data_IF_070918889685
#
_entry.id   IF_070918889685
#
_cell.length_a   1.000
_cell.length_b   1.000
_cell.length_c   1.000
_cell.angle_alpha   90.00
_cell.angle_beta   90.00
_cell.angle_gamma   90.00
#
_symmetry.space_group_name_H-M   'P 1'
#
loop_
_entity.id
_entity.type
_entity.pdbx_description
1 polymer ?
#
# COMPACT_ATOMS: atom_id res chain seq x y z
N UNK A 1 21.39 -25.55 17.49
CA UNK A 1 21.03 -25.23 16.32
C UNK A 1 19.83 -24.57 16.63
N UNK A 2 19.12 -23.30 16.40
CA UNK A 2 17.89 -23.15 16.63
C UNK A 2 17.17 -23.28 15.54
N UNK A 3 16.03 -24.46 15.59
CA UNK A 3 15.29 -25.31 14.55
C UNK A 3 14.83 -24.16 13.34
N UNK A 4 14.75 -23.46 12.20
CA UNK A 4 14.52 -22.88 11.25
C UNK A 4 13.22 -24.04 10.53
N UNK A 5 12.92 -25.39 11.66
CA UNK A 5 11.49 -26.13 11.47
C UNK A 5 10.32 -25.78 12.51
N UNK A 6 10.60 -24.32 12.81
CA UNK A 6 9.55 -24.18 13.98
C UNK A 6 8.18 -24.00 13.59
N UNK A 7 7.32 -24.38 13.98
CA UNK A 7 6.07 -23.69 13.81
C UNK A 7 6.22 -21.83 14.19
N UNK A 8 6.79 -21.81 14.39
CA UNK A 8 6.96 -19.77 15.08
C UNK A 8 6.64 -19.82 13.65
N UNK A 9 7.49 -19.81 12.85
CA UNK A 9 8.20 -19.17 11.33
C UNK A 9 6.99 -18.77 10.62
N UNK A 10 6.00 -20.56 10.27
CA UNK A 10 5.23 -20.43 9.89
C UNK A 10 3.74 -19.67 10.10
N UNK A 11 3.77 -19.14 11.29
CA UNK A 11 2.28 -18.79 11.88
C UNK A 11 3.29 -16.78 11.85
N UNK A 12 4.47 -16.99 12.06
CA UNK A 12 5.06 -15.41 11.64
C UNK A 12 4.79 -14.95 10.00
N UNK A 13 5.12 -16.14 9.48
CA UNK A 13 4.43 -15.93 7.95
C UNK A 13 3.10 -15.54 7.62
N UNK A 14 2.50 -16.38 8.44
CA UNK A 14 1.00 -16.17 7.82
C UNK A 14 0.43 -14.46 8.42
N UNK A 15 0.93 -14.24 9.48
CA UNK A 15 0.42 -13.25 10.25
C UNK A 15 0.97 -12.26 9.70
N UNK A 16 2.03 -11.56 9.34
CA UNK A 16 2.65 -10.60 9.16
C UNK A 16 2.07 -10.31 7.32
N UNK A 17 2.09 -11.72 6.66
CA UNK A 17 1.73 -11.40 5.58
C UNK A 17 -0.08 -10.57 5.75
N UNK A 18 -0.91 -11.09 6.99
CA UNK A 18 -2.21 -10.59 6.83
C UNK A 18 -2.29 -9.25 7.31
N UNK A 19 -1.04 -8.80 8.33
CA UNK A 19 -0.80 -7.54 8.62
C UNK A 19 -0.68 -6.65 7.45
N UNK A 20 0.38 -6.93 6.48
CA UNK A 20 1.30 -6.21 5.60
C UNK A 20 -0.14 -5.79 4.42
N UNK A 21 -1.17 -6.55 4.05
CA UNK A 21 -2.43 -6.33 3.28
C UNK A 21 -3.56 -5.14 3.69
N UNK A 22 -3.42 -5.60 5.34
CA UNK A 22 -4.16 -4.45 6.11
C UNK A 22 -3.49 -2.86 6.02
N UNK A 23 -1.91 -2.95 6.53
CA UNK A 23 -1.27 -1.76 6.39
C UNK A 23 -1.26 -1.35 4.89
N UNK A 24 -1.29 -1.84 3.84
CA UNK A 24 -1.19 -1.40 2.33
C UNK A 24 -2.59 -0.65 2.45
N UNK A 25 -3.11 -1.52 2.89
CA UNK A 25 -4.72 -1.05 2.92
C UNK A 25 -5.18 0.47 3.15
N UNK A 26 -4.77 0.39 4.54
CA UNK A 26 -4.79 2.09 5.40
C UNK A 26 -3.58 2.97 4.42
N UNK A 27 -2.51 2.55 4.43
CA UNK A 27 -1.34 3.15 3.39
C UNK A 27 -2.54 4.03 2.03
N UNK A 28 -2.99 3.14 1.39
CA UNK A 28 -3.52 3.86 0.18
C UNK A 28 -5.17 4.41 0.91
N UNK A 29 -5.87 4.35 1.85
CA UNK A 29 -7.15 4.88 1.90
C UNK A 29 -6.11 6.11 2.52
N UNK A 30 -5.54 5.98 3.55
CA UNK A 30 -4.54 7.80 3.50
C UNK A 30 -4.13 8.15 2.70
N UNK A 31 -3.55 7.43 1.45
CA UNK A 31 -3.06 8.60 0.44
C UNK A 31 -4.99 9.01 -0.31
N UNK A 32 -5.49 8.43 -0.59
CA UNK A 32 -6.78 8.85 -1.04
C UNK A 32 -7.53 10.39 -0.56
N UNK A 33 -7.13 10.10 1.12
CA UNK A 33 -7.50 11.42 2.10
C UNK A 33 -6.80 12.51 1.14
N UNK A 34 -5.60 12.56 1.78
CA UNK A 34 -4.53 13.52 1.22
C UNK A 34 -4.86 14.01 0.02
N UNK A 35 -5.24 13.00 -1.03
CA UNK A 35 -5.41 13.28 -2.28
C UNK A 35 -6.68 14.61 -2.72
N UNK A 36 -7.66 13.95 -2.36
CA UNK A 36 -9.04 14.78 -2.10
C UNK A 36 -8.99 15.80 -1.11
N UNK A 37 -8.04 15.83 -0.67
CA UNK A 37 -7.68 17.32 0.39
C UNK A 37 -8.49 17.34 1.88
N UNK A 38 -9.23 16.34 2.03
CA UNK A 38 -9.85 15.90 3.46
C UNK A 38 -9.16 16.37 4.55
N UNK A 39 -9.36 17.31 5.45
CA UNK A 39 -8.82 17.75 6.41
C UNK A 39 -10.12 18.77 6.85
N UNK A 40 -10.47 18.52 8.04
CA UNK A 40 -11.08 20.15 8.85
C UNK A 40 -10.57 21.05 9.90
N UNK A 41 -11.65 21.19 10.97
CA UNK A 41 -11.24 21.48 12.33
C UNK A 41 -10.96 20.62 13.39
N UNK A 42 -10.74 19.31 13.15
CA UNK A 42 -10.64 18.35 14.12
C UNK A 42 -9.29 17.46 14.20
N UNK A 43 -9.02 17.49 12.36
CA UNK A 43 -7.76 16.18 11.97
C UNK A 43 -7.28 17.20 10.96
N UNK A 44 -5.83 17.79 11.27
CA UNK A 44 -5.29 18.50 10.04
C UNK A 44 -4.58 17.17 8.98
N UNK A 45 -4.36 17.68 7.81
CA UNK A 45 -3.78 17.62 6.72
C UNK A 45 -2.56 17.20 6.79
N UNK A 46 -1.85 17.53 7.48
CA UNK A 46 0.09 17.25 8.73
C UNK A 46 -0.57 15.89 9.15
N UNK A 47 -1.23 15.62 10.03
CA UNK A 47 -1.15 14.23 10.85
C UNK A 47 -1.30 13.40 9.77
N UNK A 48 -3.02 13.27 8.87
CA UNK A 48 -3.12 12.30 7.90
C UNK A 48 -2.04 12.26 6.96
N UNK A 49 -0.51 12.93 6.62
CA UNK A 49 0.62 12.97 6.14
C UNK A 49 1.63 11.82 6.97
N UNK A 50 2.18 12.70 7.83
CA UNK A 50 2.72 11.92 8.53
C UNK A 50 2.34 10.64 8.88
N UNK A 51 0.50 10.16 9.48
CA UNK A 51 0.12 9.20 9.44
C UNK A 51 0.28 7.99 8.47
N UNK A 52 0.01 8.40 7.06
CA UNK A 52 0.35 7.62 5.86
C UNK A 52 1.93 7.15 5.79
N UNK A 53 2.80 8.51 6.13
CA UNK A 53 4.55 7.86 5.90
C UNK A 53 4.69 7.03 7.22
N UNK A 54 4.25 7.18 8.47
CA UNK A 54 4.54 6.04 9.35
C UNK A 54 3.88 4.85 9.05
N UNK A 55 2.70 4.88 8.49
CA UNK A 55 2.01 3.71 8.58
C UNK A 55 2.68 2.94 7.11
N UNK A 56 3.56 3.47 5.80
CA UNK A 56 4.14 2.95 5.17
C UNK A 56 5.08 2.43 5.48
N UNK A 57 6.04 2.94 6.31
CA UNK A 57 7.55 2.41 6.69
C UNK A 57 6.70 1.02 7.54
N UNK A 58 5.76 0.55 8.18
CA UNK A 58 5.30 -0.05 8.84
C UNK A 58 5.21 -1.17 8.09
N UNK A 59 3.89 -0.73 6.89
CA UNK A 59 4.03 -1.46 5.53
C UNK A 59 5.24 -2.77 4.80
N UNK A 60 6.07 -1.64 4.37
CA UNK A 60 7.38 -2.31 3.91
C UNK A 60 8.43 -2.82 5.47
N UNK A 61 8.63 -2.65 6.52
CA UNK A 61 9.05 -3.50 7.72
C UNK A 61 8.07 -5.07 7.81
N UNK A 62 6.47 -5.13 7.61
CA UNK A 62 5.78 -6.55 7.80
C UNK A 62 5.90 -6.87 6.46
N UNK A 63 6.18 -6.46 5.36
CA UNK A 63 6.61 -7.12 3.85
C UNK A 63 7.66 -7.58 4.10
N UNK A 64 8.58 -7.08 5.03
CA UNK A 64 10.46 -7.57 4.71
C UNK A 64 9.93 -8.81 5.61
N UNK A 65 9.61 -8.61 6.43
CA UNK A 65 9.47 -10.31 7.70
C UNK A 65 8.34 -10.98 6.95
N UNK A 66 7.46 -10.36 6.54
CA UNK A 66 6.49 -11.63 5.73
C UNK A 66 7.49 -12.21 4.54
N UNK A 67 8.77 -12.04 3.70
CA UNK A 67 9.36 -12.38 2.34
C UNK A 67 10.41 -12.98 3.50
N UNK A 68 11.07 -12.57 4.33
CA UNK A 68 12.10 -13.35 4.73
C UNK A 68 11.57 -14.29 5.76
N UNK A 69 10.49 -14.43 5.98
CA UNK A 69 10.08 -15.49 7.01
C UNK A 69 9.71 -16.82 5.83
N UNK A 70 8.70 -16.55 5.20
CA UNK A 70 8.98 -17.26 3.95
C UNK A 70 9.89 -17.95 3.08
N UNK A 71 10.78 -17.18 2.87
CA UNK A 71 11.88 -17.74 2.22
C UNK A 71 12.97 -18.40 3.36
N UNK A 72 12.63 -18.32 4.29
CA UNK A 72 13.85 -19.06 5.60
C UNK A 72 13.12 -20.26 5.33
N UNK A 73 11.51 -20.27 5.80
CA UNK A 73 10.61 -21.31 6.22
C UNK A 73 11.19 -22.59 5.06
N UNK A 74 11.50 -23.72 6.15
CA UNK A 74 11.97 -25.04 5.30
C UNK A 74 10.71 -25.86 5.14
N UNK A 75 9.36 -25.44 5.39
CA UNK A 75 8.30 -26.07 5.24
C UNK A 75 8.03 -26.21 3.43
N UNK A 76 8.75 -25.06 2.66
CA UNK A 76 8.45 -24.60 1.54
C UNK A 76 9.87 -24.01 0.90
N UNK A 77 10.16 -25.10 -0.09
CA UNK A 77 11.48 -24.80 -0.84
C UNK A 77 11.23 -23.49 -1.99
N UNK A 78 11.42 -21.93 -1.77
CA UNK A 78 11.33 -20.96 -2.05
C UNK A 78 12.81 -20.39 -1.89
N UNK A 79 13.17 -20.03 -3.35
CA UNK A 79 14.69 -19.17 -3.72
C UNK A 79 14.56 -18.28 -3.34
N UNK A 80 15.23 -17.57 -2.52
CA UNK A 80 16.02 -15.63 -2.30
C UNK A 80 15.38 -14.89 -3.98
N UNK A 81 16.21 -15.78 -5.01
CA UNK A 81 15.42 -14.86 -6.62
C UNK A 81 14.30 -14.73 -6.69
N UNK A 82 13.36 -15.71 -6.44
CA UNK A 82 11.78 -15.98 -6.09
C UNK A 82 11.33 -14.31 -5.48
N UNK A 83 11.79 -13.94 -4.29
CA UNK A 83 11.27 -12.69 -3.98
C UNK A 83 11.56 -11.39 -5.10
N UNK A 84 12.49 -11.45 -6.39
CA UNK A 84 12.54 -10.20 -6.84
C UNK A 84 12.05 -10.65 -8.64
N UNK A 85 12.41 -12.11 -8.53
CA UNK A 85 12.25 -12.27 -9.97
C UNK A 85 10.95 -13.25 -10.29
N UNK A 86 10.00 -12.35 -10.81
CA UNK A 86 8.40 -13.26 -10.78
C UNK A 86 9.14 -14.67 -11.82
N UNK A 87 8.29 -16.08 -11.49
CA UNK A 87 7.98 -16.96 -12.38
C UNK A 87 9.20 -17.76 -12.22
N UNK A 88 10.14 -17.44 -11.10
CA UNK A 88 11.59 -18.22 -11.20
C UNK A 88 11.08 -19.93 -9.51
N UNK A 89 10.10 -19.27 -9.32
CA UNK A 89 9.25 -20.47 -7.69
C UNK A 89 9.37 -21.85 -8.81
N UNK A 90 9.83 -22.93 -8.08
CA UNK A 90 9.30 -24.49 -7.80
C UNK A 90 7.93 -24.68 -7.48
N UNK A 91 7.47 -23.94 -6.09
CA UNK A 91 6.65 -23.78 -5.41
C UNK A 91 5.57 -23.42 -6.15
N UNK A 92 4.67 -23.13 -6.15
CA UNK A 92 3.24 -22.35 -6.30
C UNK A 92 3.79 -21.07 -7.58
N UNK A 93 4.28 -21.82 -8.38
CA UNK A 93 4.63 -20.25 -9.22
C UNK A 93 4.02 -19.55 -9.67
N UNK A 94 2.53 -19.52 -10.09
CA UNK A 94 1.69 -18.06 -10.47
C UNK A 94 1.52 -17.38 -9.41
N UNK A 95 0.98 -17.99 -8.30
CA UNK A 95 0.87 -17.14 -6.82
C UNK A 95 2.06 -16.85 -6.62
N UNK A 96 3.39 -17.10 -6.46
CA UNK A 96 4.07 -16.52 -5.83
C UNK A 96 4.70 -15.37 -6.84
N UNK A 97 4.83 -15.58 -7.94
CA UNK A 97 5.00 -14.35 -8.92
C UNK A 97 3.84 -12.97 -8.71
N UNK A 98 2.75 -13.56 -8.31
CA UNK A 98 1.99 -12.32 -8.46
C UNK A 98 2.66 -12.06 -7.42
N UNK A 99 3.19 -12.48 -5.99
CA UNK A 99 3.40 -11.89 -4.66
C UNK A 99 4.62 -10.93 -5.37
N UNK A 100 5.33 -11.19 -6.08
CA UNK A 100 6.83 -10.27 -6.30
C UNK A 100 6.32 -9.64 -7.15
N UNK A 101 5.29 -9.70 -7.75
CA UNK A 101 5.26 -7.87 -8.72
C UNK A 101 4.62 -7.01 -7.83
N UNK A 102 3.50 -7.77 -6.57
CA UNK A 102 3.32 -7.01 -5.72
C UNK A 102 3.86 -6.25 -5.08
N UNK A 103 5.53 -6.95 -4.42
CA UNK A 103 6.38 -6.18 -3.83
C UNK A 103 7.34 -5.24 -4.77
N UNK A 104 7.64 -6.13 -6.00
CA UNK A 104 8.20 -4.92 -6.64
C UNK A 104 7.74 -3.83 -7.28
N UNK A 105 6.55 -3.65 -6.90
CA UNK A 105 5.43 -2.40 -7.67
C UNK A 105 5.44 -1.67 -6.26
N UNK A 106 5.34 -2.35 -4.95
CA UNK A 106 5.69 -1.82 -3.92
C UNK A 106 6.88 -0.78 -3.28
N UNK A 107 7.60 -1.60 -3.67
CA UNK A 107 9.27 -1.13 -4.07
C UNK A 107 9.39 0.11 -4.75
N UNK A 108 9.14 0.44 -5.50
CA UNK A 108 9.17 1.19 -6.76
C UNK A 108 8.44 2.73 -6.30
N UNK A 109 7.09 2.42 -5.80
CA UNK A 109 6.47 3.27 -5.34
C UNK A 109 6.88 4.14 -4.05
N UNK A 110 7.67 3.05 -2.94
CA UNK A 110 8.23 3.20 -1.59
C UNK A 110 9.60 4.15 -2.13
N UNK A 111 10.51 3.68 -2.32
CA UNK A 111 11.46 4.04 -3.31
C UNK A 111 11.39 5.53 -4.23
N UNK A 112 10.74 5.71 -4.83
CA UNK A 112 10.58 6.90 -5.69
C UNK A 112 9.98 8.02 -4.95
N UNK A 113 9.06 7.54 -3.93
CA UNK A 113 8.42 8.68 -3.18
C UNK A 113 9.39 9.06 -1.72
N UNK A 114 10.56 8.27 -1.59
CA UNK A 114 11.80 9.14 -1.03
C UNK A 114 12.63 9.71 -1.83
N UNK A 115 12.39 9.52 -3.47
CA UNK A 115 13.55 10.31 -3.85
C UNK A 115 12.87 11.37 -4.80
N UNK A 116 11.38 11.80 -4.06
CA UNK A 116 10.39 12.77 -4.97
C UNK A 116 11.35 14.19 -5.36
N UNK A 117 11.59 14.62 -4.33
CA UNK A 117 12.32 16.02 -4.21
C UNK A 117 13.33 15.70 -5.66
N UNK A 118 14.16 14.62 -6.34
CA UNK A 118 14.74 14.60 -7.05
C UNK A 118 14.73 14.21 -8.53
N UNK A 119 12.95 13.95 -8.72
CA UNK A 119 12.79 13.00 -9.67
C UNK A 119 11.41 14.02 -10.28
N UNK A 120 11.10 14.06 -11.56
CA UNK A 120 9.85 14.79 -12.27
C UNK A 120 8.28 14.20 -11.31
N UNK A 121 7.51 15.43 -11.23
CA UNK A 121 6.47 14.98 -10.53
C UNK A 121 5.69 14.60 -11.33
N UNK A 122 5.94 14.40 -12.53
CA UNK A 122 4.63 13.35 -13.38
C UNK A 122 5.30 12.09 -13.59
N UNK A 123 6.17 12.17 -13.73
CA UNK A 123 7.09 10.38 -13.55
C UNK A 123 7.19 10.02 -12.03
N UNK A 124 7.32 10.64 -10.91
CA UNK A 124 6.66 10.12 -9.75
C UNK A 124 4.96 10.29 -9.49
N UNK A 125 4.38 10.91 -10.02
CA UNK A 125 2.63 10.45 -9.75
C UNK A 125 2.63 9.03 -10.60
N UNK A 126 2.91 8.89 -11.85
CA UNK A 126 3.04 7.45 -12.69
C UNK A 126 2.96 6.29 -12.41
N UNK A 127 4.79 6.21 -11.01
CA UNK A 127 4.74 5.18 -10.28
C UNK A 127 4.18 5.47 -9.29
N UNK A 128 3.89 6.28 -8.66
CA UNK A 128 3.07 6.32 -7.13
C UNK A 128 1.45 5.61 -7.59
N UNK A 129 0.62 5.84 -8.73
CA UNK A 129 -0.30 5.45 -9.27
C UNK A 129 0.11 3.48 -9.34
N UNK A 130 0.77 3.41 -9.47
CA UNK A 130 0.91 1.38 -9.53
C UNK A 130 0.78 0.94 -7.92
N UNK A 131 0.39 1.90 -7.16
CA UNK A 131 0.68 1.53 -6.00
C UNK A 131 -1.31 0.79 -5.54
N UNK A 132 -2.36 1.28 -6.62
CA UNK A 132 -3.66 0.08 -6.65
C UNK A 132 -3.08 -0.99 -7.70
N UNK A 133 -1.97 -0.90 -8.52
CA UNK A 133 -1.67 -2.56 -8.78
C UNK A 133 -0.97 -3.27 -7.95
N UNK A 134 -0.38 -3.08 -7.29
CA UNK A 134 0.39 -3.11 -6.21
C UNK A 134 -0.82 -4.14 -4.74
N UNK A 135 -1.29 -3.30 -4.71
CA UNK A 135 -2.77 -3.70 -4.19
C UNK A 135 -3.82 -5.06 -4.34
N UNK A 136 -3.67 -5.07 -5.67
CA UNK A 136 -4.73 -5.64 -6.52
C UNK A 136 -3.95 -6.82 -6.27
N UNK A 137 -2.75 -7.25 -6.99
CA UNK A 137 -1.38 -8.36 -7.14
C UNK A 137 -1.77 -8.98 -5.59
N UNK A 138 -1.37 -7.87 -4.58
CA UNK A 138 -1.64 -8.11 -3.11
C UNK A 138 -2.10 -8.94 -2.94
N UNK A 139 -3.97 -8.50 -2.71
CA UNK A 139 -4.91 -9.27 -2.77
C UNK A 139 -5.16 -10.70 -3.41
N UNK A 140 -4.81 -10.33 -5.20
CA UNK A 140 -4.87 -12.02 -5.79
C UNK A 140 -3.98 -12.96 -5.02
N UNK A 141 -2.46 -12.48 -4.64
CA UNK A 141 -1.71 -13.50 -4.28
C UNK A 141 -1.71 -13.45 -2.66
N UNK A 142 -3.08 -12.83 -1.90
CA UNK A 142 -3.60 -13.53 -0.75
C UNK A 142 -4.35 -14.47 -0.91
N UNK A 143 -5.68 -14.43 -1.86
CA UNK A 143 -6.13 -15.35 -2.07
C UNK A 143 -5.64 -16.49 -2.59
N UNK A 144 -4.82 -16.65 -3.82
CA UNK A 144 -4.33 -17.91 -4.29
C UNK A 144 -3.20 -18.62 -2.95
N UNK A 145 -2.44 -17.95 -2.64
CA UNK A 145 -1.06 -18.60 -1.78
C UNK A 145 -1.80 -19.73 -0.78
N UNK A 146 -2.75 -19.45 0.16
CA UNK A 146 -3.17 -20.08 1.63
C UNK A 146 -4.46 -20.75 1.44
N UNK A 147 -4.44 -21.54 2.12
CA UNK A 147 -6.14 -22.49 2.51
C UNK A 147 -6.27 -22.02 3.66
N UNK A 148 -5.53 -21.35 4.52
CA UNK A 148 -5.76 -20.27 5.56
C UNK A 148 -6.15 -19.02 5.32
N UNK A 149 -6.33 -18.36 4.11
CA UNK A 149 -6.35 -17.15 3.81
C UNK A 149 -7.98 -17.46 2.77
N UNK A 150 -8.21 -18.63 2.83
CA UNK A 150 -9.45 -19.06 2.24
C UNK A 150 -10.94 -19.73 3.65
N UNK A 151 -9.97 -19.83 5.06
CA UNK A 151 -10.84 -19.68 5.91
C UNK A 151 -12.05 -18.88 5.99
N UNK A 152 -13.11 -18.88 6.50
CA UNK A 152 -14.24 -17.15 7.05
C UNK A 152 -13.27 -16.60 7.17
N UNK A 153 -12.87 -16.25 7.79
CA UNK A 153 -11.86 -15.12 8.53
C UNK A 153 -10.53 -14.33 7.90
N UNK A 154 -10.02 -15.53 6.94
CA UNK A 154 -9.39 -14.65 5.92
C UNK A 154 -10.03 -14.39 4.79
N UNK A 155 -11.04 -14.49 4.02
CA UNK A 155 -12.44 -13.97 3.12
C UNK A 155 -12.39 -12.65 4.00
N UNK A 156 -13.17 -13.14 5.41
CA UNK A 156 -13.61 -11.67 5.98
C UNK A 156 -12.67 -10.49 5.47
N UNK A 157 -11.26 -10.92 6.30
CA UNK A 157 -10.54 -9.49 5.97
C UNK A 157 -10.27 -9.08 4.66
N UNK A 158 -10.11 -10.11 4.00
CA UNK A 158 -9.69 -10.00 2.18
C UNK A 158 -10.48 -9.17 1.78
N UNK A 159 -11.94 -9.29 1.60
CA UNK A 159 -12.79 -9.00 1.24
C UNK A 159 -13.33 -7.45 1.62
N UNK A 160 -12.98 -7.40 3.35
CA UNK A 160 -12.70 -6.22 3.82
C UNK A 160 -11.92 -5.23 2.95
N UNK A 161 -10.62 -5.32 3.08
CA UNK A 161 -9.84 -4.89 2.76
C UNK A 161 -10.06 -4.19 1.39
N UNK A 162 -10.47 -5.30 0.40
CA UNK A 162 -11.03 -4.94 -0.95
C UNK A 162 -12.25 -3.86 -1.08
N UNK A 163 -12.69 -4.32 -0.07
CA UNK A 163 -14.53 -3.08 0.18
C UNK A 163 -13.87 -1.75 0.30
N UNK A 164 -13.46 -1.88 1.61
CA UNK A 164 -12.48 -0.42 1.81
C UNK A 164 -11.91 0.28 0.75
N UNK A 165 -10.88 -0.74 0.16
CA UNK A 165 -10.19 0.22 -0.64
C UNK A 165 -11.07 0.64 -2.10
N UNK A 166 -11.92 -0.20 -2.15
CA UNK A 166 -13.12 0.33 -3.73
C UNK A 166 -14.21 1.22 -3.34
N UNK A 167 -14.93 1.51 -1.72
CA UNK A 167 -14.87 2.68 -1.24
C UNK A 167 -14.93 3.70 -1.52
N UNK A 168 -13.12 4.17 -0.92
CA UNK A 168 -12.77 4.90 -0.79
C UNK A 168 -12.34 5.11 -1.93
N UNK A 169 -12.12 4.29 -3.34
CA UNK A 169 -11.98 5.25 -4.46
C UNK A 169 -13.00 5.49 -5.29
N UNK A 170 -13.90 4.83 -5.27
CA UNK A 170 -15.44 5.55 -5.95
C UNK A 170 -15.66 6.61 -5.01
N UNK A 171 -15.86 6.77 -3.78
CA UNK A 171 -15.47 7.99 -3.17
C UNK A 171 -14.36 9.24 -4.08
N UNK A 172 -13.43 9.01 -4.21
CA UNK A 172 -12.18 9.82 -4.57
C UNK A 172 -13.18 10.43 -6.51
N UNK A 173 -13.32 9.19 -7.01
CA UNK A 173 -14.02 9.73 -8.24
C UNK A 173 -15.06 10.75 -8.07
N UNK A 174 -15.93 10.18 -7.12
CA UNK A 174 -17.60 11.17 -7.34
C UNK A 174 -17.54 12.02 -6.90
N UNK A 175 -17.00 12.40 -5.60
CA UNK A 175 -16.72 13.20 -4.83
C UNK A 175 -16.13 14.09 -4.85
N UNK A 176 -16.00 14.35 -6.39
CA UNK A 176 -15.00 16.06 -6.94
C UNK A 176 -15.18 17.08 -6.48
N UNK A 177 -14.58 17.39 -5.22
CA UNK A 177 -14.71 18.60 -4.93
C UNK A 177 -14.84 19.27 -5.84
N UNK A 178 -15.99 20.41 -5.59
CA UNK A 178 -15.74 21.81 -6.53
C UNK A 178 -14.47 22.22 -6.54
N UNK A 179 -13.68 22.55 -7.99
CA UNK A 179 -12.55 23.19 -7.49
C UNK A 179 -12.63 24.44 -6.63
N UNK A 180 -12.36 24.74 -5.53
CA UNK A 180 -12.94 26.22 -4.74
C UNK A 180 -12.25 27.08 -5.89
N UNK A 181 -13.38 27.75 -6.95
CA UNK A 181 -13.37 28.69 -7.77
C UNK A 181 -13.65 30.01 -6.74
N UNK A 182 -13.17 30.41 -5.85
CA UNK A 182 -13.73 31.16 -4.74
C UNK A 182 -12.66 31.86 -4.11
N UNK A 183 -10.85 32.19 -4.58
CA UNK A 183 -10.39 32.87 -4.19
C UNK A 183 -9.48 33.91 -4.83
N UNK A 184 -9.96 34.09 -6.04
CA UNK A 184 -9.79 34.45 -7.13
C UNK A 184 -10.57 36.21 -7.52
N UNK A 185 -11.84 36.31 -6.93
CA UNK A 185 -12.77 37.44 -6.38
C UNK A 185 -12.14 37.34 -5.24
N UNK A 186 -11.92 39.12 -4.57
CA UNK A 186 -12.00 40.06 -3.79
C UNK A 186 -10.73 40.23 -3.14
N UNK A 187 -9.73 40.25 -3.98
CA UNK A 187 -9.46 42.22 -3.52
C UNK A 187 -8.91 42.81 -4.53
N UNK A 188 -10.05 44.07 -4.53
CA UNK A 188 -10.00 45.05 -5.13
C UNK A 188 -8.86 45.89 -4.18
N UNK A 189 -7.63 45.92 -4.70
CA UNK A 189 -6.80 46.90 -3.97
C UNK A 189 -7.31 48.19 -3.85
N UNK A 190 -7.67 48.70 -2.71
CA UNK A 190 -7.86 50.26 -2.12
C UNK A 190 -7.11 50.90 -2.93
N UNK A 191 -7.66 51.32 -4.02
CA UNK A 191 -7.13 52.68 -4.40
C UNK A 191 -6.96 53.77 -3.56
N UNK A 192 -5.88 54.09 -3.22
CA UNK A 192 -5.32 55.44 -2.44
C UNK A 192 -5.75 56.63 -3.10
N UNK A 193 -6.69 56.99 -2.55
CA UNK A 193 -7.31 58.22 -3.19
C UNK A 193 -6.51 59.59 -2.50
N UNK A 194 -5.32 59.68 -3.20
CA UNK A 194 -4.41 61.05 -2.73
C UNK A 194 -5.72 62.18 -3.14
N UNK A 195 -5.81 62.95 -2.08
CA UNK A 195 -5.87 64.50 -2.67
C UNK A 195 -6.48 64.98 -0.89
#
# INVERSE_FOLDING_TARGET
MIALTSPYIWYTSRISGVISLVMLTLVIVLGILISTRVGGRRVGRFEITEMHRSISLLAMIFVAIHVVTTVIDTYVNIHWISAVVPMTSNYKRLPVAIGTVALDLMLAVWLSSQLKERIDPRAWRAIHFSSYASFIAAAIHSYLVGTDERSRWGLIVLGSCVAVVLLATVWRIVGRPERAVGRTALSPLKQSKGR
#
